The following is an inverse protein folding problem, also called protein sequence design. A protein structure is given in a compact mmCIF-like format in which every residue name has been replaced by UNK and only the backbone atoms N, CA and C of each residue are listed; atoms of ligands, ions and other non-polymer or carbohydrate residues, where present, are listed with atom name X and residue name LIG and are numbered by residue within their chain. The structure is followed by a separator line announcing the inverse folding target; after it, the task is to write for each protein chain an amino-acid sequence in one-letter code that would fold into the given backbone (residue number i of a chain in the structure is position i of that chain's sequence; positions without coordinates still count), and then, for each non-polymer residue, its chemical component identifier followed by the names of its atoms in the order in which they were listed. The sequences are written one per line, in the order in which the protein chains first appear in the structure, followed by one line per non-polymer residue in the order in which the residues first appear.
data_IF_808623028149
#
_entry.id   IF_808623028149
#
_cell.length_a   1.000
_cell.length_b   1.000
_cell.length_c   1.000
_cell.angle_alpha   90.00
_cell.angle_beta   90.00
_cell.angle_gamma   90.00
#
_symmetry.space_group_name_H-M   'P 1'
#
loop_
_entity.id
_entity.type
_entity.pdbx_description
1 polymer ?
#
# COMPACT_ATOMS: atom_id res chain seq x y z
N UNK A 1 -17.25 -21.26 -16.29
CA UNK A 1 -16.02 -20.60 -15.79
C UNK A 1 -15.89 -21.61 -14.79
N UNK A 2 -14.45 -22.73 -14.88
CA UNK A 2 -13.62 -22.78 -13.71
C UNK A 2 -14.00 -21.94 -12.83
N UNK A 3 -14.10 -21.96 -11.40
CA UNK A 3 -13.91 -21.05 -10.17
C UNK A 3 -12.13 -20.51 -10.31
N UNK A 4 -12.59 -19.27 -10.81
CA UNK A 4 -10.43 -18.78 -10.82
C UNK A 4 -9.99 -18.50 -9.38
N UNK A 5 -8.94 -18.62 -9.03
CA UNK A 5 -8.77 -19.07 -7.85
C UNK A 5 -8.44 -17.68 -7.53
N UNK A 6 -8.34 -17.32 -6.02
CA UNK A 6 -7.57 -16.12 -5.54
C UNK A 6 -6.54 -14.92 -6.28
N UNK A 7 -6.45 -14.65 -6.89
CA UNK A 7 -5.81 -13.79 -7.35
C UNK A 7 -4.74 -12.28 -6.71
N UNK A 8 -3.66 -12.60 -5.96
CA UNK A 8 -3.32 -11.68 -5.81
C UNK A 8 -1.95 -11.19 -6.29
N UNK A 9 -1.89 -9.31 -6.39
CA UNK A 9 -0.45 -9.32 -7.15
C UNK A 9 -0.15 -7.54 -6.62
N UNK A 10 1.12 -7.50 -6.51
CA UNK A 10 1.72 -6.90 -6.26
C UNK A 10 3.17 -5.90 -7.47
N UNK A 11 3.64 -5.01 -7.17
CA UNK A 11 4.80 -4.79 -7.95
C UNK A 11 6.04 -4.29 -7.83
N UNK A 12 7.10 -4.77 -7.97
CA UNK A 12 8.40 -4.30 -7.49
C UNK A 12 9.20 -3.64 -8.50
N UNK A 13 9.67 -2.46 -8.66
CA UNK A 13 10.72 -1.86 -9.35
C UNK A 13 11.76 -0.99 -8.83
N UNK A 14 12.70 -1.13 -9.50
CA UNK A 14 14.10 -0.30 -8.46
C UNK A 14 14.64 -0.90 -7.46
N UNK A 15 14.80 -0.17 -6.46
CA UNK A 15 15.84 -0.81 -5.63
C UNK A 15 15.41 0.00 -4.20
N UNK A 16 13.87 0.29 -4.21
CA UNK A 16 13.31 1.27 -3.57
C UNK A 16 13.00 0.45 -2.03
N UNK A 17 12.73 -1.17 -2.97
CA UNK A 17 12.01 -2.24 -2.35
C UNK A 17 12.61 -3.32 -2.34
N UNK A 18 12.22 -4.71 -2.53
CA UNK A 18 12.81 -5.80 -2.91
C UNK A 18 12.14 -6.87 -2.07
N UNK A 19 12.88 -8.23 -2.84
CA UNK A 19 12.74 -9.47 -2.25
C UNK A 19 12.17 -9.59 -0.72
N UNK A 20 12.94 -8.89 0.26
CA UNK A 20 12.42 -8.73 1.76
C UNK A 20 10.66 -8.31 1.77
N UNK A 21 10.21 -7.28 0.94
CA UNK A 21 9.27 -6.51 1.13
C UNK A 21 8.32 -7.96 0.64
N UNK A 22 8.12 -8.26 -0.56
CA UNK A 22 7.22 -9.42 -1.22
C UNK A 22 7.70 -10.28 -0.39
N UNK A 23 8.24 -11.25 -0.06
CA UNK A 23 7.72 -11.96 0.98
C UNK A 23 7.57 -12.21 2.06
N UNK A 24 7.73 -11.30 2.77
CA UNK A 24 6.77 -10.99 3.80
C UNK A 24 5.60 -10.29 3.40
N UNK A 25 4.95 -9.72 2.81
CA UNK A 25 3.87 -9.22 2.00
C UNK A 25 3.15 -11.27 1.62
N UNK A 26 3.85 -11.91 1.02
CA UNK A 26 3.80 -13.50 0.60
C UNK A 26 3.06 -13.97 2.20
N UNK A 27 4.02 -14.34 2.54
CA UNK A 27 3.60 -14.45 4.18
C UNK A 27 2.23 -13.95 5.27
N UNK A 28 2.09 -12.57 5.09
CA UNK A 28 1.17 -12.08 5.51
C UNK A 28 0.38 -12.67 4.84
N UNK A 29 -0.34 -12.61 3.77
CA UNK A 29 -1.51 -13.12 2.79
C UNK A 29 -2.04 -14.52 3.08
N UNK A 30 -0.84 -15.39 2.87
CA UNK A 30 -0.83 -16.97 2.98
C UNK A 30 -1.40 -17.34 4.73
N UNK A 31 -0.94 -16.46 5.46
CA UNK A 31 -1.28 -16.35 6.79
C UNK A 31 -3.10 -16.71 6.77
N UNK A 32 -3.60 -15.75 5.80
CA UNK A 32 -4.97 -15.27 6.51
C UNK A 32 -5.71 -15.22 5.27
N UNK A 33 -5.26 -15.82 4.23
CA UNK A 33 -6.21 -16.42 3.12
C UNK A 33 -6.39 -17.81 2.89
N UNK A 34 -8.40 -18.02 2.24
CA UNK A 34 -8.34 -19.38 2.44
C UNK A 34 -7.42 -19.99 1.14
N UNK A 35 -6.76 -21.10 1.03
CA UNK A 35 -6.60 -21.65 -0.10
C UNK A 35 -7.56 -22.22 -1.33
N UNK A 36 -7.20 -22.59 -1.97
CA UNK A 36 -6.38 -21.72 -3.24
C UNK A 36 -6.21 -20.43 -3.54
N UNK A 37 -5.19 -20.25 -3.56
CA UNK A 37 -4.75 -18.38 -4.17
C UNK A 37 -3.33 -18.75 -5.23
N UNK A 38 -3.28 -17.92 -5.59
CA UNK A 38 -2.05 -17.30 -6.64
C UNK A 38 -1.23 -15.99 -6.12
N UNK A 39 -0.20 -16.14 -5.94
CA UNK A 39 0.73 -14.64 -5.36
C UNK A 39 1.41 -14.27 -6.60
N UNK A 40 1.04 -13.07 -7.23
CA UNK A 40 1.76 -12.35 -8.58
C UNK A 40 2.61 -11.13 -8.17
N UNK A 41 4.55 -11.49 -8.59
CA UNK A 41 4.75 -10.14 -8.39
C UNK A 41 5.32 -9.87 -9.78
N UNK A 42 4.68 -8.38 -9.79
CA UNK A 42 5.39 -8.00 -11.74
C UNK A 42 6.80 -7.11 -10.93
N UNK A 43 8.15 -7.57 -11.75
CA UNK A 43 8.88 -6.62 -11.13
C UNK A 43 10.33 -7.30 -12.15
N UNK A 44 11.45 -6.16 -11.96
CA UNK A 44 12.95 -5.98 -12.81
C UNK A 44 13.58 -7.60 -12.43
N UNK A 45 13.66 -7.80 -10.80
CA UNK A 45 14.76 -8.84 -10.71
C UNK A 45 13.61 -9.46 -9.60
N UNK A 46 13.88 -11.00 -9.87
CA UNK A 46 13.54 -11.98 -9.71
C UNK A 46 14.21 -12.98 -8.10
N UNK A 47 15.29 -12.34 -8.20
CA UNK A 47 16.45 -12.83 -7.15
C UNK A 47 15.82 -12.43 -5.90
N UNK A 48 15.51 -13.71 -5.26
CA UNK A 48 15.70 -13.97 -3.48
C UNK A 48 14.44 -13.67 -2.99
N UNK A 49 13.32 -13.71 -4.23
CA UNK A 49 11.56 -14.16 -4.29
C UNK A 49 11.45 -15.63 -3.42
N UNK A 50 10.61 -16.08 -2.86
CA UNK A 50 10.12 -16.76 -2.39
C UNK A 50 9.50 -18.12 -3.92
N UNK A 51 9.82 -19.20 -3.70
CA UNK A 51 9.39 -20.08 -4.60
C UNK A 51 7.94 -20.34 -4.65
N UNK A 52 6.86 -19.60 -4.06
CA UNK A 52 5.62 -19.64 -4.09
C UNK A 52 5.09 -18.58 -4.46
N UNK A 53 6.21 -17.33 -4.54
CA UNK A 53 5.63 -16.06 -5.46
C UNK A 53 6.07 -16.04 -7.05
N UNK A 54 4.81 -16.30 -7.92
CA UNK A 54 4.83 -16.11 -9.15
C UNK A 54 5.48 -14.50 -9.53
N UNK A 55 6.72 -15.20 -10.46
CA UNK A 55 7.01 -13.33 -10.77
C UNK A 55 6.87 -13.23 -12.44
N UNK A 56 7.00 -12.02 -12.83
CA UNK A 56 6.52 -12.05 -14.04
C UNK A 56 7.15 -10.71 -13.96
N UNK A 57 7.25 -10.38 -15.41
CA UNK A 57 8.44 -9.19 -15.73
C UNK A 57 7.47 -7.72 -16.08
N UNK A 58 7.88 -6.81 -14.94
CA UNK A 58 6.60 -5.47 -15.40
C UNK A 58 6.44 -5.21 -16.39
N UNK A 59 4.62 -5.43 -16.21
CA UNK A 59 3.83 -4.83 -17.83
C UNK A 59 4.86 -4.02 -18.53
N UNK A 60 4.68 -4.00 -19.97
CA UNK A 60 5.33 -2.98 -20.80
C UNK A 60 4.24 -1.66 -20.53
N UNK A 61 4.71 -0.21 -20.17
CA UNK A 61 4.51 0.76 -20.56
C UNK A 61 5.27 1.64 -21.11
N UNK A 62 5.53 1.85 -22.53
CA UNK A 62 6.52 2.68 -22.83
C UNK A 62 6.37 4.11 -23.43
N UNK A 63 6.36 4.57 -22.05
CA UNK A 63 6.21 6.00 -22.09
C UNK A 63 7.69 7.09 -21.23
N UNK A 64 7.31 8.34 -21.11
CA UNK A 64 7.83 8.76 -20.69
C UNK A 64 7.68 9.45 -19.20
N UNK A 65 7.98 8.52 -17.96
CA UNK A 65 7.37 8.76 -16.61
C UNK A 65 7.47 10.38 -16.43
N UNK A 66 6.29 10.65 -15.79
CA UNK A 66 6.00 12.28 -15.69
C UNK A 66 7.25 12.66 -14.62
N UNK A 67 7.70 14.15 -14.48
CA UNK A 67 8.33 14.39 -13.29
C UNK A 67 7.42 15.49 -12.78
N UNK A 68 8.64 16.25 -11.69
CA UNK A 68 8.04 16.74 -10.60
C UNK A 68 6.60 16.84 -9.91
N UNK A 69 6.15 15.28 -10.13
CA UNK A 69 4.91 14.69 -9.58
C UNK A 69 5.03 14.35 -7.94
N UNK A 70 3.77 13.86 -7.31
CA UNK A 70 3.77 13.00 -6.00
C UNK A 70 3.15 12.02 -5.99
N UNK A 71 2.83 11.30 -7.23
CA UNK A 71 2.04 10.58 -7.65
C UNK A 71 3.18 9.23 -8.07
N UNK A 72 2.66 7.82 -8.00
CA UNK A 72 3.12 7.00 -8.11
C UNK A 72 2.88 6.33 -9.15
N UNK A 73 3.58 7.26 -10.66
CA UNK A 73 2.65 6.99 -11.43
C UNK A 73 3.18 5.31 -12.55
N UNK A 74 4.38 4.83 -12.39
CA UNK A 74 4.30 3.71 -12.51
C UNK A 74 3.16 2.46 -11.98
N UNK A 75 2.58 2.46 -11.17
CA UNK A 75 1.13 1.72 -11.24
C UNK A 75 0.55 1.55 -12.28
N UNK A 76 0.66 2.34 -13.44
CA UNK A 76 0.08 2.49 -15.06
C UNK A 76 0.33 1.15 -15.28
N UNK A 77 1.45 0.94 -15.10
CA UNK A 77 1.83 -0.52 -16.00
C UNK A 77 0.47 -1.62 -15.53
N UNK A 78 0.05 -1.67 -14.31
CA UNK A 78 -1.31 -2.72 -14.17
C UNK A 78 -2.41 -2.61 -14.61
N UNK A 79 -2.75 -1.35 -15.59
CA UNK A 79 -4.08 -1.21 -15.97
C UNK A 79 -4.00 -1.76 -17.47
N UNK A 80 -3.21 -2.17 -18.02
CA UNK A 80 -2.79 -2.77 -19.29
C UNK A 80 -4.28 -3.71 -19.34
N UNK A 81 -4.20 -4.14 -21.02
CA UNK A 81 -5.15 -5.20 -21.29
C UNK A 81 -5.06 -6.84 -20.74
N UNK A 82 -3.86 -6.74 -20.59
CA UNK A 82 -3.35 -8.17 -19.83
C UNK A 82 -2.27 -7.75 -18.81
N UNK A 83 -3.04 -8.97 -17.57
CA UNK A 83 -1.36 -8.73 -16.99
C UNK A 83 -0.73 -9.59 -16.60
N UNK A 84 0.21 -10.52 -17.41
CA UNK A 84 0.29 -11.79 -17.25
C UNK A 84 -0.38 -13.14 -17.80
N UNK A 85 -0.39 -14.15 -17.78
CA UNK A 85 -1.67 -14.63 -17.76
C UNK A 85 -2.82 -15.02 -17.03
N UNK A 86 -2.78 -13.79 -15.95
CA UNK A 86 -4.16 -13.70 -15.13
C UNK A 86 -4.73 -13.30 -15.66
N UNK A 87 -6.21 -13.53 -15.47
CA UNK A 87 -7.91 -13.22 -15.86
C UNK A 87 -8.96 -13.11 -15.24
N UNK A 88 -9.73 -12.47 -15.25
CA UNK A 88 -10.85 -11.67 -14.15
C UNK A 88 -9.96 -10.78 -13.15
N UNK A 89 -10.48 -11.26 -11.95
CA UNK A 89 -10.42 -9.90 -10.85
C UNK A 89 -8.91 -10.28 -10.24
N UNK A 90 -8.28 -9.25 -9.54
CA UNK A 90 -7.49 -9.60 -8.49
C UNK A 90 -7.13 -8.58 -8.10
N UNK A 91 -6.26 -8.77 -6.76
CA UNK A 91 -6.53 -7.87 -5.26
C UNK A 91 -5.02 -6.96 -5.63
N UNK A 92 -4.74 -6.19 -6.05
CA UNK A 92 -3.63 -5.46 -6.00
C UNK A 92 -3.36 -5.00 -4.93
N UNK A 93 -2.15 -5.07 -4.15
CA UNK A 93 -1.48 -4.72 -2.61
C UNK A 93 -0.26 -4.33 -3.18
N UNK A 94 0.05 -2.70 -2.39
CA UNK A 94 1.47 -2.33 -2.53
C UNK A 94 2.31 -2.88 -1.52
N UNK A 95 3.20 -2.63 -1.27
CA UNK A 95 4.46 -3.48 -1.10
C UNK A 95 5.09 -2.80 0.50
N UNK A 96 4.44 -1.60 0.97
CA UNK A 96 4.04 -1.01 2.37
C UNK A 96 2.84 -1.38 2.82
N UNK A 97 2.38 -2.63 2.99
CA UNK A 97 1.55 -3.15 3.75
C UNK A 97 1.70 -4.28 4.74
N UNK A 98 0.87 -4.34 5.68
CA UNK A 98 0.85 -5.16 7.20
C UNK A 98 -0.40 -5.90 7.01
N UNK A 99 -0.54 -7.21 6.86
CA UNK A 99 -2.01 -7.87 6.62
C UNK A 99 -2.20 -8.42 8.24
N UNK A 100 -3.11 -8.34 8.43
CA UNK A 100 -3.56 -8.46 10.12
C UNK A 100 -4.44 -9.33 10.58
N UNK A 101 -5.78 -9.79 9.41
CA UNK A 101 -7.20 -10.53 9.04
C UNK A 101 -7.28 -11.00 8.12
N UNK A 102 -8.19 -11.85 8.29
CA UNK A 102 -9.23 -12.42 6.86
C UNK A 102 -8.46 -12.02 5.81
N UNK A 103 -8.07 -12.15 4.66
CA UNK A 103 -7.86 -11.63 3.35
C UNK A 103 -9.08 -12.26 2.49
N UNK A 104 -10.54 -12.89 2.89
CA UNK A 104 -11.17 -13.86 1.81
C UNK A 104 -12.21 -12.45 1.58
N UNK A 105 -12.79 -11.82 2.19
CA UNK A 105 -13.87 -10.82 1.96
C UNK A 105 -13.41 -9.62 1.24
N UNK A 106 -11.98 -9.55 0.71
CA UNK A 106 -11.95 -8.80 -0.23
C UNK A 106 -11.97 -9.14 -1.58
N UNK A 107 -12.38 -10.20 -2.04
CA UNK A 107 -12.69 -11.32 -2.79
C UNK A 107 -13.85 -11.56 -3.22
N UNK A 108 -14.73 -11.81 -2.08
CA UNK A 108 -16.67 -11.72 -1.50
C UNK A 108 -17.35 -10.06 -1.75
N UNK A 109 -16.47 -9.27 -1.83
CA UNK A 109 -17.36 -8.00 -1.38
C UNK A 109 -17.71 -7.63 -2.61
N UNK A 110 -18.53 -7.02 -3.12
CA UNK A 110 -19.04 -6.60 -4.52
C UNK A 110 -19.22 -7.26 -5.30
N UNK A 111 -19.04 -7.13 -6.56
CA UNK A 111 -19.17 -7.76 -7.65
C UNK A 111 -18.10 -8.39 -8.70
N UNK A 112 -17.69 -9.37 -9.48
CA UNK A 112 -16.21 -9.41 -9.53
C UNK A 112 -15.57 -8.23 -10.69
N UNK A 113 -16.68 -7.96 -11.30
CA UNK A 113 -16.06 -6.65 -12.40
C UNK A 113 -16.16 -5.13 -11.55
N UNK A 114 -16.51 -5.26 -10.14
CA UNK A 114 -16.61 -3.84 -10.01
C UNK A 114 -14.75 -3.45 -9.38
N UNK A 115 -14.37 -2.09 -9.35
CA UNK A 115 -13.15 -1.91 -8.74
C UNK A 115 -13.50 -0.77 -7.76
N UNK A 116 -12.61 -1.66 -6.97
CA UNK A 116 -12.89 -1.28 -5.47
C UNK A 116 -11.54 -1.32 -4.63
N UNK A 117 -11.73 0.17 -4.27
CA UNK A 117 -10.49 0.85 -3.61
C UNK A 117 -10.30 0.92 -1.97
N UNK A 118 -9.28 1.15 -1.57
CA UNK A 118 -9.26 1.68 0.42
C UNK A 118 -10.17 3.29 -0.06
N UNK A 119 -10.33 3.66 1.52
CA UNK A 119 -10.63 5.20 1.35
C UNK A 119 -9.05 5.49 1.12
N UNK A 120 -9.43 7.14 0.95
CA UNK A 120 -7.81 7.77 1.43
C UNK A 120 -8.08 8.31 2.94
N UNK A 121 -7.45 7.83 3.75
CA UNK A 121 -7.61 8.60 5.24
C UNK A 121 -7.13 9.75 5.19
N UNK A 122 -6.69 10.21 4.09
CA UNK A 122 -5.71 12.16 4.49
C UNK A 122 -7.10 12.94 4.38
N UNK A 123 -8.85 12.44 3.73
CA UNK A 123 -9.34 13.54 3.21
C UNK A 123 -11.01 12.02 3.24
N UNK A 124 -11.10 12.28 4.48
CA UNK A 124 -12.70 11.49 4.85
C UNK A 124 -13.34 12.01 4.34
N UNK A 125 -13.52 13.66 4.06
CA UNK A 125 -14.56 14.50 3.55
C UNK A 125 -14.94 13.94 1.46
N UNK A 126 -13.31 13.84 0.92
CA UNK A 126 -13.63 13.41 -0.31
C UNK A 126 -13.46 12.43 -0.71
N UNK A 127 -14.49 11.36 -1.91
CA UNK A 127 -14.78 10.39 -1.91
C UNK A 127 -13.33 9.96 -2.95
N UNK A 128 -12.49 9.88 -2.07
CA UNK A 128 -10.46 9.81 -2.81
C UNK A 128 -10.15 8.14 -2.33
N UNK A 129 -10.23 7.62 -3.47
CA UNK A 129 -9.71 6.15 -3.52
C UNK A 129 -8.03 6.40 -3.27
N UNK A 130 -7.73 5.41 -2.19
CA UNK A 130 -5.94 4.65 -2.52
C UNK A 130 -5.84 3.59 -2.97
N UNK A 131 -4.85 3.71 -4.06
CA UNK A 131 -4.48 2.49 -4.77
C UNK A 131 -3.38 1.56 -3.93
N UNK A 132 -3.60 1.83 -3.03
CA UNK A 132 -2.19 0.77 -1.98
C UNK A 132 -3.14 -0.46 -1.66
N UNK A 133 -4.27 -0.66 -1.62
CA UNK A 133 -5.24 -2.18 -1.32
C UNK A 133 -6.30 -1.46 -2.64
N UNK A 134 -6.97 -2.68 -3.63
CA UNK A 134 -7.61 -2.22 -4.80
C UNK A 134 -7.75 -3.24 -5.91
N UNK A 135 -9.14 -3.71 -5.93
CA UNK A 135 -9.54 -4.75 -6.89
C UNK A 135 -10.29 -4.49 -7.95
N UNK A 136 -9.50 -4.98 -9.08
CA UNK A 136 -9.89 -5.26 -9.86
C UNK A 136 -10.18 -6.05 -11.40
N UNK A 137 -11.09 -6.13 -12.18
CA UNK A 137 -11.02 -7.38 -13.44
C UNK A 137 -9.39 -6.58 -14.49
N UNK A 138 -8.45 -7.56 -14.80
CA UNK A 138 -7.37 -7.51 -15.57
C UNK A 138 -8.25 -7.00 -16.99
N UNK A 139 -7.98 -6.02 -17.38
CA UNK A 139 -8.55 -5.39 -18.82
C UNK A 139 -8.81 -4.03 -18.83
N UNK A 140 -9.97 -3.98 -17.05
CA UNK A 140 -11.03 -3.27 -17.26
C UNK A 140 -10.43 -1.52 -17.45
N UNK A 141 -8.94 -1.63 -16.73
CA UNK A 141 -8.36 -0.27 -16.48
C UNK A 141 -7.82 0.22 -17.40
N UNK A 142 -7.97 -0.69 -18.49
CA UNK A 142 -7.28 -0.39 -20.09
C UNK A 142 -7.31 1.56 -20.78
N UNK A 143 -8.91 1.82 -20.49
CA UNK A 143 -9.35 2.99 -20.74
C UNK A 143 -7.65 4.30 -19.93
N UNK A 144 -7.82 3.88 -18.24
CA UNK A 144 -6.85 4.63 -18.16
C UNK A 144 -5.31 4.42 -18.47
N UNK A 145 -5.15 3.42 -19.09
CA UNK A 145 -3.48 3.36 -19.31
C UNK A 145 -3.63 3.67 -20.46
N UNK A 146 -4.22 4.31 -21.83
CA UNK A 146 -4.39 4.78 -23.13
C UNK A 146 -4.38 6.20 -22.69
N UNK A 147 -5.33 6.71 -21.83
CA UNK A 147 -5.30 8.09 -21.67
C UNK A 147 -3.59 8.62 -21.22
N UNK A 148 -3.41 8.06 -20.40
CA UNK A 148 -1.72 8.14 -19.64
C UNK A 148 -0.81 8.14 -20.38
N UNK A 149 -1.05 7.16 -21.56
CA UNK A 149 0.07 7.15 -22.32
C UNK A 149 0.10 8.16 -24.01
N UNK A 150 -1.58 8.85 -23.62
CA UNK A 150 -1.20 10.10 -24.97
C UNK A 150 -0.94 11.26 -24.41
N UNK A 151 -1.25 11.04 -23.00
CA UNK A 151 -0.59 12.36 -22.22
C UNK A 151 0.08 12.04 -20.42
N UNK A 152 1.21 11.86 -20.68
CA UNK A 152 1.48 11.39 -19.35
C UNK A 152 1.77 12.08 -18.06
N UNK A 153 2.44 13.44 -18.54
CA UNK A 153 2.64 14.71 -17.73
C UNK A 153 1.45 15.19 -17.76
N UNK A 154 0.50 15.65 -18.38
CA UNK A 154 -0.96 16.28 -18.39
C UNK A 154 -1.87 15.40 -17.43
N UNK A 155 -2.00 14.29 -17.61
CA UNK A 155 -2.45 13.77 -16.41
C UNK A 155 -1.76 13.88 -15.32
N UNK A 156 -1.02 13.64 -15.33
CA UNK A 156 0.27 14.02 -13.76
C UNK A 156 0.22 14.71 -13.42
N UNK A 157 -0.03 15.96 -14.12
CA UNK A 157 -0.26 17.42 -13.69
C UNK A 157 -2.26 17.48 -13.10
N UNK A 158 -2.76 17.30 -14.01
CA UNK A 158 -4.08 17.22 -13.83
C UNK A 158 -4.17 16.66 -12.32
N UNK A 159 -4.17 15.64 -12.52
CA UNK A 159 -4.83 14.40 -11.08
C UNK A 159 -3.67 14.36 -9.83
N UNK A 160 -2.14 15.08 -9.94
CA UNK A 160 -1.31 15.14 -9.19
C UNK A 160 -0.85 13.89 -8.70
N UNK A 161 -1.80 12.71 -8.36
CA UNK A 161 -1.21 11.21 -7.80
C UNK A 161 -2.31 10.56 -8.85
N UNK A 162 -1.80 9.06 -8.68
CA UNK A 162 -2.49 8.29 -9.94
C UNK A 162 -3.48 7.41 -9.02
N UNK A 163 -3.68 7.69 -7.70
CA UNK A 163 -5.31 7.51 -6.74
C UNK A 163 -6.05 8.32 -7.31
N UNK A 164 -5.76 9.22 -7.51
CA UNK A 164 -6.92 10.48 -7.70
C UNK A 164 -7.57 10.17 -9.36
N UNK A 165 -6.53 9.59 -10.30
CA UNK A 165 -7.02 9.90 -11.19
C UNK A 165 -7.64 8.34 -11.49
N UNK A 166 -7.19 7.26 -10.97
CA UNK A 166 -7.86 5.92 -10.60
C UNK A 166 -9.79 6.31 -10.18
N UNK A 167 -9.43 7.42 -9.26
CA UNK A 167 -10.93 7.40 -8.24
C UNK A 167 -11.73 7.60 -9.40
N UNK A 168 -11.28 8.92 -10.18
CA UNK A 168 -12.10 9.74 -10.62
C UNK A 168 -12.65 9.25 -12.56
N UNK A 169 -11.63 8.11 -12.66
CA UNK A 169 -11.77 7.77 -14.31
C UNK A 169 -11.78 6.04 -14.42
N UNK A 170 -11.58 5.41 -13.43
CA UNK A 170 -12.16 4.00 -13.49
C UNK A 170 -13.62 3.88 -14.26
N UNK A 171 -13.78 2.69 -15.31
CA UNK A 171 -15.00 2.53 -16.03
C UNK A 171 -16.17 2.17 -15.30
N UNK A 172 -17.15 2.57 -15.03
CA UNK A 172 -18.05 2.00 -14.22
C UNK A 172 -18.03 2.91 -12.86
N UNK A 173 -17.15 3.87 -12.71
CA UNK A 173 -16.61 4.58 -11.50
C UNK A 173 -15.92 3.08 -10.04
N UNK A 174 -15.89 3.62 -9.19
CA UNK A 174 -15.10 2.77 -8.07
C UNK A 174 -16.04 2.43 -6.78
N UNK A 175 -15.97 1.67 -6.43
CA UNK A 175 -16.60 1.26 -4.81
C UNK A 175 -15.59 1.48 -3.65
N UNK A 176 -16.22 1.40 -2.48
CA UNK A 176 -15.08 1.65 -1.71
C UNK A 176 -15.44 -0.20 -0.39
N UNK A 177 -13.83 -0.54 -0.34
CA UNK A 177 -14.04 -1.76 1.22
C UNK A 177 -14.72 -1.01 2.21
N UNK A 178 -15.77 -2.43 2.99
CA UNK A 178 -16.08 -1.87 3.97
C UNK A 178 -15.29 -1.02 4.90
N UNK A 179 -15.81 -0.14 5.84
CA UNK A 179 -15.44 0.74 6.83
C UNK A 179 -15.04 -0.19 7.98
N UNK A 180 -13.66 0.09 8.32
CA UNK A 180 -12.86 -0.83 9.58
C UNK A 180 -11.61 -1.62 8.30
N UNK A 181 -11.78 -2.42 7.27
CA UNK A 181 -10.95 -3.34 6.93
C UNK A 181 -9.55 -3.10 6.62
N UNK A 182 -9.55 -1.72 5.75
CA UNK A 182 -8.29 -0.74 5.57
C UNK A 182 -8.10 0.24 6.81
N UNK A 183 -6.85 -0.18 7.30
CA UNK A 183 -6.46 1.39 8.22
C UNK A 183 -5.10 1.99 7.88
N UNK A 184 -4.97 3.05 8.44
CA UNK A 184 -3.80 3.83 7.85
C UNK A 184 -2.86 3.70 9.57
N UNK A 185 -1.75 3.45 9.15
CA UNK A 185 -0.76 3.18 10.73
C UNK A 185 -0.92 4.72 10.89
N UNK A 186 -0.36 5.37 10.44
CA UNK A 186 -0.31 7.07 10.73
C UNK A 186 -1.55 6.90 11.50
N UNK A 187 -2.86 7.28 10.94
CA UNK A 187 -4.25 7.75 11.78
C UNK A 187 -4.93 7.30 12.23
N UNK A 188 -5.06 5.61 12.64
CA UNK A 188 -5.96 5.00 13.10
C UNK A 188 -5.18 4.07 14.17
N UNK A 189 -3.80 3.69 13.73
CA UNK A 189 -3.53 2.65 14.78
C UNK A 189 -1.78 3.78 15.67
N UNK A 190 -1.56 4.67 15.07
CA UNK A 190 -0.67 5.74 15.78
C UNK A 190 -1.24 6.01 17.13
N UNK A 191 -0.67 6.53 18.07
CA UNK A 191 -1.32 7.46 19.48
C UNK A 191 -0.95 8.84 18.96
N UNK A 192 -2.29 9.43 19.60
CA UNK A 192 -1.64 11.04 19.75
C UNK A 192 -0.68 11.60 21.08
N UNK A 193 0.03 12.72 20.34
CA UNK A 193 0.63 13.77 21.72
C UNK A 193 -0.64 13.47 22.89
N UNK A 194 -0.43 13.53 23.97
CA UNK A 194 0.87 12.76 24.89
C UNK A 194 1.14 11.28 24.67
N UNK A 195 0.17 10.46 24.76
CA UNK A 195 -0.33 9.25 24.49
C UNK A 195 0.68 8.11 23.86
N UNK A 196 1.00 8.83 22.46
CA UNK A 196 2.54 8.30 22.18
C UNK A 196 3.72 7.67 22.73
N UNK A 197 4.04 9.14 23.83
CA UNK A 197 5.17 8.43 24.28
C UNK A 197 4.89 7.32 25.71
N UNK A 198 3.43 6.76 25.95
CA UNK A 198 3.31 5.65 27.22
C UNK A 198 2.32 4.43 26.52
N UNK A 199 2.12 4.80 25.39
CA UNK A 199 1.31 3.62 24.75
C UNK A 199 1.94 2.73 23.22
N UNK A 200 1.97 2.03 23.01
CA UNK A 200 2.32 1.25 21.85
C UNK A 200 1.30 1.61 20.76
N UNK A 201 1.24 1.77 19.52
CA UNK A 201 0.62 1.92 18.72
C UNK A 201 -0.42 1.04 18.59
N UNK A 202 -1.88 0.82 18.18
CA UNK A 202 -2.84 0.34 18.49
C UNK A 202 -3.21 -0.75 17.25
N UNK A 203 -3.75 -1.67 17.09
CA UNK A 203 -3.95 -2.22 15.92
C UNK A 203 -5.56 -2.27 16.01
N UNK A 204 -6.80 -1.38 15.41
CA UNK A 204 -8.12 -1.98 15.81
C UNK A 204 -8.30 -3.21 15.00
N UNK A 205 -9.26 -3.16 15.56
CA UNK A 205 -9.98 -4.72 15.87
C UNK A 205 -10.22 -5.50 14.37
N UNK A 206 -11.24 -4.38 14.06
CA UNK A 206 -11.88 -4.63 12.75
C UNK A 206 -10.91 -4.37 11.29
N UNK A 207 -9.08 -4.18 11.33
CA UNK A 207 -8.31 -4.15 10.91
C UNK A 207 -8.12 -5.42 9.81
N UNK A 208 -7.93 -6.40 8.48
CA UNK A 208 -7.99 -6.52 8.02
C UNK A 208 -6.47 -6.42 7.00
N UNK A 209 -5.77 -5.32 6.76
CA UNK A 209 -4.87 -4.51 6.31
C UNK A 209 -4.75 -3.23 6.75
N UNK A 210 -3.54 -2.93 7.44
CA UNK A 210 -3.17 -2.32 7.05
C UNK A 210 -2.05 -0.91 6.78
N UNK A 211 -2.36 -0.09 5.94
CA UNK A 211 -1.26 0.83 4.94
C UNK A 211 -0.66 1.30 5.97
N UNK A 212 0.61 1.63 5.25
CA UNK A 212 1.70 2.91 5.61
C UNK A 212 2.27 4.03 4.33
N UNK A 213 1.53 5.29 4.25
CA UNK A 213 1.76 5.83 3.16
C UNK A 213 2.36 6.68 3.57
N UNK A 214 3.38 6.99 2.70
CA UNK A 214 4.68 7.82 2.94
C UNK A 214 5.52 7.59 2.54
N UNK A 215 6.14 7.99 4.28
CA UNK A 215 7.68 7.61 4.74
C UNK A 215 7.67 7.25 5.58
N UNK A 216 6.61 6.53 6.57
CA UNK A 216 7.01 5.79 7.56
C UNK A 216 6.61 4.27 7.20
N UNK A 217 7.25 3.71 7.38
CA UNK A 217 7.00 2.27 6.84
C UNK A 217 6.94 1.01 8.13
N UNK A 218 7.07 -0.20 7.38
CA UNK A 218 6.62 -1.47 8.78
C UNK A 218 7.97 -1.79 9.32
N UNK A 219 8.95 -1.37 9.14
CA UNK A 219 10.42 -1.35 9.61
C UNK A 219 10.74 -0.60 10.82
N UNK A 220 10.07 0.92 10.39
CA UNK A 220 10.42 2.06 11.20
C UNK A 220 9.43 2.01 12.07
N UNK A 221 8.21 1.27 12.18
CA UNK A 221 7.10 1.24 13.34
C UNK A 221 7.81 -0.06 14.09
N UNK A 222 8.46 -1.30 13.66
CA UNK A 222 9.46 -1.84 14.39
C UNK A 222 9.99 -1.74 15.19
N UNK A 223 10.77 -1.08 14.48
CA UNK A 223 12.40 -0.05 15.28
C UNK A 223 11.91 0.80 16.24
N UNK A 224 10.48 1.52 16.05
CA UNK A 224 9.95 2.54 17.21
C UNK A 224 10.39 3.95 16.73
N UNK A 225 10.56 4.09 15.21
CA UNK A 225 10.84 5.77 15.18
C UNK A 225 10.09 6.15 13.90
N UNK A 226 9.61 7.62 14.01
CA UNK A 226 8.49 8.09 13.15
C UNK A 226 9.35 8.65 11.52
N UNK A 227 9.80 7.50 10.46
CA UNK A 227 10.29 8.00 8.84
C UNK A 227 11.72 7.81 9.22
N UNK A 228 12.23 7.97 7.64
CA UNK A 228 13.89 7.59 7.54
C UNK A 228 14.21 8.56 8.43
N UNK A 229 13.85 10.12 9.00
CA UNK A 229 14.37 11.18 9.38
C UNK A 229 14.41 11.30 10.85
N UNK A 230 13.94 10.02 11.57
CA UNK A 230 14.14 9.87 12.92
C UNK A 230 14.66 8.77 13.45
N UNK A 231 15.43 8.69 13.92
CA UNK A 231 16.33 7.44 14.69
C UNK A 231 15.42 6.62 15.99
N UNK A 232 15.49 5.75 16.43
CA UNK A 232 15.59 5.52 17.87
C UNK A 232 15.64 5.53 18.71
N UNK A 233 14.75 5.95 19.50
CA UNK A 233 15.25 6.82 20.72
C UNK A 233 14.31 6.49 21.65
N UNK A 234 15.16 6.73 23.17
CA UNK A 234 14.06 6.49 24.43
C UNK A 234 12.86 7.57 24.58
N UNK A 235 12.13 7.45 25.47
CA UNK A 235 11.53 8.72 25.53
C UNK A 235 12.32 10.06 26.42
N UNK A 236 13.45 9.57 27.12
CA UNK A 236 13.97 10.88 27.65
C UNK A 236 14.81 11.40 26.56
N UNK A 237 15.69 10.64 25.47
CA UNK A 237 16.50 10.68 24.26
C UNK A 237 15.54 12.01 23.53
N UNK A 238 14.95 11.34 23.12
CA UNK A 238 13.12 12.14 22.14
C UNK A 238 13.24 13.52 22.99
N UNK A 239 12.72 13.52 24.02
CA UNK A 239 12.32 14.65 24.68
C UNK A 239 13.72 15.58 24.73
N UNK A 240 14.78 15.43 25.25
CA UNK A 240 16.16 16.00 25.32
C UNK A 240 16.60 16.86 23.74
N UNK A 241 16.18 15.98 22.80
CA UNK A 241 16.14 16.25 21.16
C UNK A 241 14.94 17.16 21.11
N UNK A 242 14.12 17.64 21.68
CA UNK A 242 13.54 18.82 21.29
C UNK A 242 14.31 20.12 21.26
N UNK A 243 15.37 20.16 22.23
CA UNK A 243 16.09 21.81 22.46
C UNK A 243 17.57 21.19 21.35
N UNK A 244 17.60 19.89 20.62
CA UNK A 244 18.73 20.28 19.65
C UNK A 244 18.06 21.07 18.50
N UNK A 245 19.39 21.71 17.61
CA UNK A 245 19.85 22.22 16.30
C UNK A 245 19.01 21.43 15.33
N UNK A 246 19.17 19.96 15.26
CA UNK A 246 19.22 19.36 14.27
C UNK A 246 17.78 18.51 14.41
N UNK A 247 17.25 19.00 14.99
CA UNK A 247 15.95 18.60 15.02
C UNK A 247 14.84 18.23 13.75
N UNK A 248 14.41 17.39 13.14
CA UNK A 248 14.22 17.49 11.80
C UNK A 248 12.82 17.45 11.93
N UNK A 249 12.20 18.27 13.12
CA UNK A 249 10.83 19.10 13.13
C UNK A 249 10.47 20.23 13.67
N UNK A 250 9.19 20.59 13.36
CA UNK A 250 9.21 21.81 14.46
C UNK A 250 8.84 21.32 15.94
N UNK A 251 8.74 21.95 17.03
CA UNK A 251 8.88 21.42 18.62
C UNK A 251 7.49 20.12 18.55
N UNK A 252 6.15 21.17 18.31
CA UNK A 252 5.12 20.30 18.40
C UNK A 252 5.06 19.03 17.46
N UNK A 253 5.36 18.83 16.24
CA UNK A 253 5.20 18.27 15.38
C UNK A 253 6.37 17.16 15.88
N UNK A 254 8.03 17.43 16.05
CA UNK A 254 8.49 15.97 16.57
C UNK A 254 8.22 15.30 17.69
N UNK A 255 7.12 16.32 18.80
CA UNK A 255 7.11 15.37 20.21
C UNK A 255 5.91 14.69 19.25
N UNK A 256 4.96 14.99 18.49
CA UNK A 256 4.11 13.80 18.15
C UNK A 256 4.73 12.92 16.84
N UNK A 257 5.90 13.11 16.80
CA UNK A 257 6.67 12.06 15.58
C UNK A 257 7.66 11.00 17.09
N UNK A 258 7.18 10.74 18.26
CA UNK A 258 7.81 9.71 18.92
C UNK A 258 6.92 8.88 18.47
N UNK A 259 7.42 7.25 19.13
CA UNK A 259 6.87 6.15 18.48
C UNK A 259 7.72 4.90 19.42
N UNK A 260 6.49 4.08 19.98
CA UNK A 260 7.17 2.62 20.85
C UNK A 260 6.91 1.90 19.47
N UNK A 261 8.01 0.91 19.99
CA UNK A 261 8.25 -0.22 19.08
C UNK A 261 7.04 -0.73 19.10
N UNK A 262 6.27 -1.07 18.14
CA UNK A 262 5.33 -1.99 17.53
C UNK A 262 4.84 -3.66 17.44
N UNK A 263 5.12 -4.14 18.76
CA UNK A 263 5.12 -5.71 18.14
C UNK A 263 4.02 -6.15 17.59
N UNK A 264 2.82 -5.55 17.48
CA UNK A 264 1.91 -6.37 16.41
C UNK A 264 2.41 -6.36 14.92
N UNK A 265 2.88 -5.02 14.85
CA UNK A 265 3.80 -5.06 13.08
C UNK A 265 4.88 -5.80 12.91
N UNK A 266 5.70 -6.40 14.18
CA UNK A 266 6.58 -7.10 14.10
C UNK A 266 5.85 -8.65 13.64
N UNK A 267 5.01 -9.19 14.10
CA UNK A 267 4.48 -10.39 14.66
C UNK A 267 4.13 -10.41 13.29
N UNK A 268 3.11 -9.65 12.95
CA UNK A 268 1.90 -9.35 11.03
C UNK A 268 2.89 -9.43 9.77
N UNK A 269 3.85 -8.33 10.25
CA UNK A 269 5.13 -8.72 8.75
C UNK A 269 6.54 -9.39 8.89
N UNK A 270 6.15 -10.57 9.74
CA UNK A 270 7.27 -11.42 9.51
C UNK A 270 6.94 -12.46 8.02
N UNK A 271 8.13 -12.70 8.01
CA UNK A 271 7.76 -14.02 6.73
C UNK A 271 7.55 -15.41 7.48
#
# INVERSE_FOLDING_TARGET
MPDLPKQVICINWGTRYGAPYVNRLYAGVARNITPPFTFTCFTDTAEGMRPEVRTFPLPPLDVPMPTGTKGIWPKARLWGAELGDLAGPVLFMDLDLVVTGTMDGFFTEGRPEDVILARNPSTPFEKLGQTSLFRFPVGKLLPLQEKFKADPQGVADAFKFEQRFVTREAPGGIAFWPRGWVRSFRNDCARPFPLNFFLQPRLPAEARVVIFPGGLLPPHAIAGHWGRHYRPRTRLEHLRGLFSADRPDPPLRYLRHFLLPTDWVAKAWAE
#
